data_IF_201722140642
#
_entry.id   IF_201722140642
#
_cell.length_a   1.000
_cell.length_b   1.000
_cell.length_c   1.000
_cell.angle_alpha   90.00
_cell.angle_beta   90.00
_cell.angle_gamma   90.00
#
_symmetry.space_group_name_H-M   'P 1'
#
loop_
_entity.id
_entity.type
_entity.pdbx_description
1 polymer ?
#
# COMPACT_ATOMS: atom_id res chain seq x y z
N UNK A 1 -21.50 -18.70 -1.37
CA UNK A 1 -21.27 -17.44 -1.95
C UNK A 1 -20.51 -17.17 -3.27
N UNK A 2 -21.03 -16.07 -4.02
CA UNK A 2 -20.25 -16.04 -5.24
C UNK A 2 -18.64 -15.91 -5.23
N UNK A 3 -17.74 -16.46 -5.62
CA UNK A 3 -16.20 -16.24 -5.09
C UNK A 3 -16.05 -14.93 -5.46
N UNK A 4 -15.18 -14.35 -4.68
CA UNK A 4 -14.74 -12.92 -4.97
C UNK A 4 -13.87 -13.12 -6.15
N UNK A 5 -13.32 -14.20 -6.74
CA UNK A 5 -12.26 -13.75 -7.74
C UNK A 5 -12.76 -13.68 -8.84
N UNK A 6 -14.10 -13.16 -9.68
CA UNK A 6 -14.63 -12.56 -10.99
C UNK A 6 -14.68 -11.09 -10.50
N UNK A 7 -14.70 -10.52 -9.42
CA UNK A 7 -15.29 -9.39 -9.09
C UNK A 7 -13.32 -8.91 -8.85
N UNK A 8 -12.69 -9.66 -8.51
CA UNK A 8 -10.91 -9.06 -8.41
C UNK A 8 -10.43 -8.94 -9.66
N UNK A 9 -10.70 -10.06 -9.92
CA UNK A 9 -10.17 -10.21 -11.85
C UNK A 9 -10.68 -9.08 -12.89
N UNK A 10 -11.81 -8.84 -12.62
CA UNK A 10 -12.75 -7.20 -12.97
C UNK A 10 -11.82 -6.44 -12.80
N UNK A 11 -11.72 -5.65 -11.63
CA UNK A 11 -11.22 -4.51 -10.69
C UNK A 11 -9.80 -4.59 -11.29
N UNK A 12 -8.94 -5.56 -11.35
CA UNK A 12 -7.90 -5.94 -11.94
C UNK A 12 -7.72 -4.88 -13.16
N UNK A 13 -8.44 -6.12 -14.33
CA UNK A 13 -8.56 -5.44 -15.71
C UNK A 13 -8.77 -4.03 -15.85
N UNK A 14 -9.91 -3.42 -15.02
CA UNK A 14 -10.27 -2.03 -15.49
C UNK A 14 -8.92 -1.26 -14.55
N UNK A 15 -8.60 -1.73 -13.80
CA UNK A 15 -6.85 -0.72 -13.04
C UNK A 15 -6.37 -0.97 -14.10
N UNK A 16 -5.56 -2.15 -14.79
CA UNK A 16 -4.52 -2.26 -15.70
C UNK A 16 -4.75 -1.41 -16.95
N UNK A 17 -5.94 -1.40 -17.14
CA UNK A 17 -5.89 -0.84 -18.80
C UNK A 17 -6.39 0.67 -18.73
N UNK A 18 -6.56 1.31 -17.02
CA UNK A 18 -6.58 2.82 -16.61
C UNK A 18 -5.32 3.79 -17.23
N UNK A 19 -5.36 4.92 -17.52
CA UNK A 19 -4.57 5.58 -18.16
C UNK A 19 -4.09 6.63 -17.02
N UNK A 20 -4.63 6.52 -15.70
CA UNK A 20 -4.03 7.11 -14.90
C UNK A 20 -4.77 6.57 -13.52
N UNK A 21 -3.78 6.49 -12.29
CA UNK A 21 -4.19 5.53 -11.37
C UNK A 21 -4.16 6.50 -10.44
N UNK A 22 -5.41 6.76 -9.49
CA UNK A 22 -5.50 7.71 -7.94
C UNK A 22 -5.46 6.58 -6.60
N UNK A 23 -4.35 7.20 -6.02
CA UNK A 23 -3.70 6.51 -4.59
C UNK A 23 -4.15 7.21 -3.35
N UNK A 24 -5.10 6.99 -2.52
CA UNK A 24 -5.20 7.44 -1.19
C UNK A 24 -4.78 7.00 -0.30
N UNK A 25 -4.12 7.55 0.83
CA UNK A 25 -3.64 6.88 2.33
C UNK A 25 -4.57 7.94 3.11
N UNK A 26 -5.95 7.40 3.37
CA UNK A 26 -7.22 7.54 4.32
C UNK A 26 -6.98 7.50 6.00
N UNK A 27 -5.73 6.37 5.98
CA UNK A 27 -5.41 6.45 7.74
C UNK A 27 -4.12 6.69 7.27
N UNK A 28 -3.03 7.28 8.67
CA UNK A 28 -1.74 7.62 8.84
C UNK A 28 -1.18 6.37 8.28
N UNK A 29 -0.21 6.26 7.20
CA UNK A 29 0.54 5.47 6.67
C UNK A 29 1.91 5.79 6.89
N UNK A 30 3.10 4.48 7.65
CA UNK A 30 3.67 4.65 8.29
C UNK A 30 5.06 3.55 7.37
N UNK A 31 5.47 4.30 6.47
CA UNK A 31 6.59 3.49 5.78
C UNK A 31 7.70 3.96 6.64
N UNK A 32 9.26 3.32 6.58
CA UNK A 32 10.06 3.13 7.07
C UNK A 32 11.47 2.78 6.22
N UNK A 33 12.30 3.68 5.39
CA UNK A 33 12.66 3.78 4.63
C UNK A 33 14.05 4.50 4.50
N UNK A 34 15.03 3.28 4.57
CA UNK A 34 16.36 3.85 5.00
C UNK A 34 16.93 4.19 6.32
N UNK A 35 15.69 3.62 6.93
CA UNK A 35 15.93 3.75 8.92
C UNK A 35 14.82 4.78 8.97
N UNK A 36 14.48 5.94 7.72
CA UNK A 36 13.43 7.32 8.64
C UNK A 36 12.19 6.68 7.96
N UNK A 37 11.60 7.40 8.27
CA UNK A 37 10.09 7.78 7.89
C UNK A 37 10.09 8.52 7.02
N UNK A 38 9.08 7.78 6.19
CA UNK A 38 8.52 8.29 4.50
C UNK A 38 8.10 9.75 5.23
N UNK A 39 8.38 10.89 3.91
CA UNK A 39 7.57 11.76 3.69
C UNK A 39 6.24 12.02 2.54
N UNK A 40 6.93 11.26 2.04
CA UNK A 40 5.74 11.06 0.52
C UNK A 40 5.87 9.43 0.60
N UNK A 41 4.54 8.87 -0.16
CA UNK A 41 4.36 7.82 -0.75
C UNK A 41 5.19 7.91 -2.01
N UNK A 42 6.08 7.16 -2.19
CA UNK A 42 6.96 6.90 -3.43
C UNK A 42 6.39 5.31 -3.86
N UNK A 43 6.23 5.29 -5.21
CA UNK A 43 5.70 3.97 -6.41
C UNK A 43 6.61 3.08 -5.71
N UNK A 44 7.96 3.39 -5.68
CA UNK A 44 8.70 1.72 -5.17
C UNK A 44 8.80 1.25 -3.72
N UNK A 45 8.22 2.71 -2.80
CA UNK A 45 7.76 2.33 -1.33
C UNK A 45 6.48 1.34 -1.41
N UNK A 46 5.74 2.16 -1.90
CA UNK A 46 4.11 1.57 -1.55
C UNK A 46 4.84 -0.19 -2.37
N UNK A 47 4.97 -0.12 -3.26
CA UNK A 47 5.48 -1.53 -4.05
C UNK A 47 5.83 -2.65 -3.00
N UNK A 48 7.33 -2.10 -2.13
CA UNK A 48 8.03 -2.79 -1.14
C UNK A 48 6.91 -3.38 -0.15
N UNK A 49 6.35 -1.97 0.12
CA UNK A 49 5.49 -2.29 1.77
C UNK A 49 4.43 -3.22 0.88
N UNK A 50 3.53 -3.19 0.34
CA UNK A 50 2.71 -3.98 -0.22
C UNK A 50 3.33 -5.44 -0.74
N UNK A 51 4.09 -5.84 -1.52
CA UNK A 51 4.99 -7.00 -1.18
C UNK A 51 5.24 -7.67 -0.08
N UNK A 52 5.89 -7.01 0.97
CA UNK A 52 6.11 -7.61 2.32
C UNK A 52 5.22 -7.97 3.01
N UNK A 53 4.13 -6.87 3.08
CA UNK A 53 2.82 -7.36 3.72
C UNK A 53 2.46 -8.49 3.62
N UNK A 54 1.62 -8.64 1.92
CA UNK A 54 1.34 -10.03 1.51
C UNK A 54 1.85 -11.00 1.65
N UNK A 55 3.23 -11.26 1.11
CA UNK A 55 3.97 -12.11 1.73
C UNK A 55 4.25 -12.68 3.03
N UNK A 56 4.22 -11.34 3.90
CA UNK A 56 4.56 -11.54 5.47
C UNK A 56 2.74 -12.75 5.61
N UNK A 57 1.46 -12.46 5.32
CA UNK A 57 0.23 -12.97 5.67
C UNK A 57 1.06 -14.08 5.27
N UNK A 58 0.85 -14.79 3.55
CA UNK A 58 0.83 -15.49 3.33
C UNK A 58 1.66 -16.65 4.18
N UNK A 59 3.18 -16.37 4.71
CA UNK A 59 3.86 -16.86 5.32
C UNK A 59 3.48 -16.99 6.46
N UNK A 60 2.49 -16.89 6.91
CA UNK A 60 2.26 -16.85 8.87
C UNK A 60 0.98 -17.50 9.03
N UNK A 61 -0.07 -17.23 7.67
CA UNK A 61 -1.19 -17.24 7.86
C UNK A 61 -2.09 -18.25 6.45
N UNK A 62 -1.10 -18.55 5.90
CA UNK A 62 -1.59 -19.39 4.36
C UNK A 62 -0.83 -20.66 4.17
N UNK A 63 -0.61 -21.06 3.19
CA UNK A 63 0.21 -22.25 2.93
C UNK A 63 1.64 -21.92 2.22
N UNK A 64 2.25 -20.93 2.66
CA UNK A 64 3.65 -20.47 2.05
C UNK A 64 3.42 -20.49 0.91
N UNK A 65 2.47 -19.91 -0.16
CA UNK A 65 2.71 -20.08 -1.62
C UNK A 65 3.28 -18.37 -2.04
N UNK A 66 4.05 -18.68 -2.63
CA UNK A 66 4.82 -17.37 -3.06
C UNK A 66 3.91 -16.81 -4.27
N UNK A 67 3.46 -15.38 -3.90
CA UNK A 67 2.28 -14.72 -4.88
C UNK A 67 3.06 -14.03 -6.02
N UNK A 68 3.40 -14.02 -7.51
CA UNK A 68 2.93 -13.16 -8.55
C UNK A 68 4.99 -13.55 -8.64
N UNK A 69 5.16 -12.44 -9.46
CA UNK A 69 6.51 -12.64 -9.93
C UNK A 69 7.90 -11.88 -9.37
N UNK A 70 8.45 -11.85 -9.57
CA UNK A 70 9.84 -11.50 -8.92
C UNK A 70 9.56 -10.79 -8.13
N UNK A 71 10.07 -10.12 -6.83
CA UNK A 71 9.58 -8.86 -5.85
C UNK A 71 10.50 -7.97 -6.79
N UNK A 72 11.87 -8.53 -6.82
CA UNK A 72 13.19 -7.39 -7.37
C UNK A 72 12.38 -6.72 -8.45
N UNK A 73 12.00 -7.40 -9.66
CA UNK A 73 11.73 -7.38 -10.73
C UNK A 73 10.40 -5.95 -10.48
N UNK A 74 9.56 -6.36 -10.25
CA UNK A 74 8.45 -5.54 -9.39
C UNK A 74 8.92 -4.11 -9.07
N UNK A 75 9.33 -4.33 -8.18
CA UNK A 75 10.44 -3.11 -7.40
C UNK A 75 11.43 -2.11 -8.53
N UNK A 76 11.79 -3.14 -9.43
CA UNK A 76 12.61 -2.09 -10.37
C UNK A 76 11.94 -1.26 -11.29
N UNK A 77 10.73 -1.95 -11.48
CA UNK A 77 9.57 -1.10 -12.76
C UNK A 77 9.17 -0.12 -12.01
N UNK A 78 9.03 0.10 -10.58
CA UNK A 78 7.65 0.60 -9.89
C UNK A 78 8.75 1.72 -9.51
N UNK A 79 10.11 1.51 -9.79
CA UNK A 79 10.92 2.86 -9.29
C UNK A 79 11.24 3.77 -9.95
N UNK A 80 10.76 3.20 -11.40
CA UNK A 80 10.63 4.53 -12.23
C UNK A 80 9.40 5.17 -12.60
N UNK A 81 8.09 4.93 -11.80
CA UNK A 81 6.92 5.46 -11.74
C UNK A 81 7.27 6.81 -10.90
N UNK A 82 7.01 8.07 -11.54
CA UNK A 82 6.36 8.94 -10.76
C UNK A 82 5.29 10.15 -10.70
N UNK A 83 5.01 10.37 -9.70
CA UNK A 83 3.68 10.91 -9.85
C UNK A 83 3.36 12.22 -10.88
N UNK A 84 2.07 11.66 -11.52
CA UNK A 84 1.88 13.21 -12.07
C UNK A 84 1.14 14.25 -11.07
N UNK A 85 1.03 14.05 -10.33
CA UNK A 85 0.22 14.88 -9.29
C UNK A 85 0.36 14.48 -7.47
N UNK A 86 0.92 14.75 -7.15
CA UNK A 86 0.54 14.40 -5.48
C UNK A 86 0.48 15.67 -4.51
N UNK A 87 -0.19 15.24 -3.42
CA UNK A 87 -0.36 16.37 -2.15
C UNK A 87 -0.23 15.19 -0.77
N UNK A 88 1.12 14.88 0.07
CA UNK A 88 1.54 14.57 0.99
C UNK A 88 1.33 15.50 1.82
N UNK A 89 0.55 14.95 2.79
CA UNK A 89 0.82 15.65 4.48
C UNK A 89 1.41 14.47 5.39
N UNK A 90 1.97 15.05 6.26
CA UNK A 90 2.28 14.16 8.19
C UNK A 90 1.42 14.88 8.92
N UNK A 91 0.79 13.86 9.59
CA UNK A 91 -0.01 14.02 10.66
C UNK A 91 0.64 13.70 12.03
N UNK A 92 0.92 14.68 13.14
CA UNK A 92 1.01 13.76 14.20
C UNK A 92 -0.34 13.25 15.34
N UNK A 93 0.01 11.84 15.60
CA UNK A 93 -1.19 11.55 16.52
C UNK A 93 -0.65 10.59 17.48
N UNK A 94 -0.91 10.22 18.45
CA UNK A 94 -0.71 9.49 19.28
C UNK A 94 -1.85 9.44 20.57
N UNK A 95 -1.39 7.96 21.60
CA UNK A 95 -2.26 8.02 22.21
C UNK A 95 -1.56 7.63 23.43
N UNK A 96 -2.02 7.53 24.71
CA UNK A 96 -1.44 7.14 26.00
C UNK A 96 -2.22 5.60 26.17
N UNK A 97 -0.77 4.55 26.36
CA UNK A 97 -1.78 2.87 26.37
C UNK A 97 -1.41 3.19 28.28
N UNK A 98 -2.17 2.86 28.94
CA UNK A 98 -2.19 2.58 30.22
C UNK A 98 -1.78 1.31 30.82
N UNK A 99 -2.31 0.28 29.71
CA UNK A 99 -1.25 -1.20 30.01
C UNK A 99 0.19 -0.98 29.91
N UNK A 100 0.62 -0.13 29.11
CA UNK A 100 1.73 -0.31 28.79
C UNK A 100 3.02 0.87 29.32
N UNK A 101 2.01 1.58 29.65
CA UNK A 101 2.31 3.00 30.76
C UNK A 101 3.35 3.50 29.59
N UNK A 102 2.64 3.52 28.37
CA UNK A 102 3.54 4.59 27.11
C UNK A 102 2.98 5.20 26.33
N UNK A 103 3.19 5.96 25.38
CA UNK A 103 3.10 6.84 24.69
C UNK A 103 3.13 6.36 23.34
N UNK A 104 2.05 6.08 22.43
CA UNK A 104 2.33 5.34 21.53
C UNK A 104 2.20 6.62 20.09
N UNK A 105 3.37 6.72 19.72
CA UNK A 105 2.96 7.69 18.31
C UNK A 105 2.54 7.12 17.07
N UNK A 106 1.46 7.49 16.56
CA UNK A 106 0.99 6.79 15.67
C UNK A 106 0.45 7.79 14.33
N UNK A 107 1.55 8.63 14.40
CA UNK A 107 1.37 9.90 13.28
C UNK A 107 2.01 9.35 11.70
N UNK A 108 1.57 9.46 10.82
CA UNK A 108 2.32 8.82 9.75
C UNK A 108 1.90 10.20 8.36
N UNK A 109 1.86 9.46 7.09
CA UNK A 109 1.35 10.04 5.79
C UNK A 109 0.50 9.76 5.82
N UNK A 110 -0.77 10.75 5.18
CA UNK A 110 -2.15 11.13 4.96
C UNK A 110 -1.82 11.90 3.61
N UNK A 111 -3.21 11.93 2.91
CA UNK A 111 -3.04 12.49 1.17
C UNK A 111 -3.13 11.51 0.23
N UNK A 112 -2.86 12.17 -1.22
CA UNK A 112 -3.25 11.61 -2.04
C UNK A 112 -1.75 12.14 -3.14
N UNK A 113 -1.99 10.82 -4.53
CA UNK A 113 -0.86 10.75 -5.42
C UNK A 113 -2.17 10.46 -6.89
N UNK A 114 -1.28 10.79 -7.76
CA UNK A 114 -2.05 10.30 -9.19
C UNK A 114 -0.54 9.84 -9.97
N UNK A 115 -0.45 8.70 -10.44
CA UNK A 115 0.72 7.68 -10.77
C UNK A 115 -0.14 7.86 -12.32
N UNK A 116 1.28 7.54 -13.36
CA UNK A 116 0.53 6.56 -14.85
C UNK A 116 0.52 5.66 -14.39
N UNK A 117 0.47 4.86 -15.38
CA UNK A 117 -0.54 3.65 -15.28
C UNK A 117 0.78 2.26 -14.41
N UNK A 118 0.39 1.90 -13.82
CA UNK A 118 1.62 0.80 -12.95
C UNK A 118 1.47 -0.65 -13.92
N UNK A 119 2.91 -1.18 -13.21
CA UNK A 119 3.21 -2.31 -14.35
C UNK A 119 1.80 -3.20 -13.52
N UNK A 120 1.38 -4.33 -14.79
CA UNK A 120 0.31 -5.34 -14.67
C UNK A 120 0.81 -6.00 -13.11
N UNK A 121 2.05 -6.44 -13.16
CA UNK A 121 2.16 -7.24 -11.55
C UNK A 121 2.26 -6.51 -10.65
N UNK A 122 2.15 -5.08 -10.34
CA UNK A 122 2.10 -4.83 -9.23
C UNK A 122 0.79 -4.71 -8.57
N UNK A 123 -0.46 -4.66 -9.68
CA UNK A 123 -1.62 -4.14 -9.13
C UNK A 123 -1.94 -5.09 -8.48
N UNK A 124 -1.98 -6.18 -8.43
CA UNK A 124 -2.33 -7.36 -6.71
C UNK A 124 -1.82 -7.37 -5.92
N UNK A 125 -0.73 -6.95 -6.05
CA UNK A 125 -0.28 -5.91 -4.82
C UNK A 125 -1.10 -4.79 -3.68
N UNK A 126 -0.81 -3.81 -5.10
CA UNK A 126 -1.59 -2.42 -4.54
C UNK A 126 -2.81 -2.78 -4.31
N UNK A 127 -3.84 -3.59 -4.59
CA UNK A 127 -5.41 -3.60 -4.65
C UNK A 127 -5.43 -4.96 -3.09
N UNK A 128 -4.42 -5.76 -3.14
CA UNK A 128 -4.21 -6.34 -1.77
C UNK A 128 -4.34 -5.50 -0.67
N UNK A 129 -2.94 -4.35 -0.68
CA UNK A 129 -3.13 -3.38 0.59
C UNK A 129 -4.22 -2.60 1.04
N UNK A 130 -4.89 -2.09 -0.21
CA UNK A 130 -6.29 -1.94 0.35
C UNK A 130 -7.32 -2.62 1.32
N UNK A 131 -6.89 -4.25 1.34
CA UNK A 131 -8.13 -4.61 2.27
C UNK A 131 -7.03 -4.62 3.54
N UNK A 132 -5.42 -5.53 3.28
CA UNK A 132 -4.56 -5.68 4.33
C UNK A 132 -4.45 -4.27 5.12
N UNK A 133 -4.35 -3.17 4.21
CA UNK A 133 -3.86 -1.99 5.04
C UNK A 133 -1.87 -1.86 4.86
N UNK A 134 -1.65 -0.76 4.72
CA UNK A 134 0.20 -0.77 4.57
C UNK A 134 0.70 -0.16 5.70
N UNK A 135 1.98 -0.76 5.80
CA UNK A 135 3.45 0.02 6.79
C UNK A 135 2.86 -0.55 7.85
N UNK A 136 3.37 0.48 8.99
CA UNK A 136 3.51 -0.06 10.34
C UNK A 136 2.50 0.52 10.75
N UNK A 137 1.75 -0.49 12.13
CA UNK A 137 0.61 -0.27 13.03
C UNK A 137 -0.69 -0.42 12.03
N UNK A 138 -1.02 -1.53 11.54
CA UNK A 138 -2.01 -1.64 10.91
C UNK A 138 -2.96 -2.69 11.70
N UNK A 139 -2.84 -2.85 12.93
CA UNK A 139 -3.18 -3.36 13.87
C UNK A 139 -4.25 -1.81 14.72
N UNK A 140 -3.70 -0.81 14.64
CA UNK A 140 -4.02 0.05 15.36
C UNK A 140 -5.42 0.83 14.21
N UNK A 141 -5.57 0.34 13.15
CA UNK A 141 -5.97 1.00 12.10
C UNK A 141 -5.64 1.97 10.96
N UNK A 142 -3.74 1.76 11.13
CA UNK A 142 -2.83 2.95 10.33
C UNK A 142 -3.17 2.01 8.91
N UNK A 143 -2.81 2.84 8.06
CA UNK A 143 -2.13 2.45 6.36
C UNK A 143 -3.13 2.34 5.66
N UNK A 144 -4.64 2.59 5.70
CA UNK A 144 -5.71 1.93 5.23
C UNK A 144 -5.28 3.23 3.49
N UNK A 145 -5.17 2.12 2.68
CA UNK A 145 -5.13 2.24 0.97
C UNK A 145 -6.21 2.36 0.57
N UNK A 146 -6.65 3.54 -0.71
CA UNK A 146 -7.79 3.33 -1.38
C UNK A 146 -6.95 3.43 -2.90
N UNK A 147 -7.56 2.71 -3.33
CA UNK A 147 -6.87 2.71 -5.12
C UNK A 147 -8.16 2.62 -5.76
N UNK A 148 -7.48 3.41 -7.39
CA UNK A 148 -9.05 3.30 -7.83
C UNK A 148 -8.27 4.02 -9.46
N UNK A 149 -8.89 4.10 -10.47
CA UNK A 149 -8.89 4.64 -11.82
C UNK A 149 -9.28 6.26 -11.96
N UNK A 150 -8.26 7.33 -12.47
CA UNK A 150 -8.83 8.16 -12.70
C UNK A 150 -9.17 8.68 -14.59
N UNK A 151 -10.53 9.10 -14.53
CA UNK A 151 -10.57 9.87 -16.24
C UNK A 151 -9.93 10.50 -16.39
#
# INVERSE_FOLDING_TARGET
MPRAEPAIEAAQRHLAEASRWRLEARTPTRLKVGGRWADRLRARDLVVAAARRTAGIVRHHGDGTVLGPPVREVIERAERLVPIDESWRWIDLGRYSARQRRFHRLGGIVGQAVYPPWPKEVTPFLLAARFLGLGKGTAFGLGRLEVGSVL
#
